data_IF_507661183958
#
_entry.id   IF_507661183958
#
_cell.length_a   1.000
_cell.length_b   1.000
_cell.length_c   1.000
_cell.angle_alpha   90.00
_cell.angle_beta   90.00
_cell.angle_gamma   90.00
#
_symmetry.space_group_name_H-M   'P 1'
#
loop_
_entity.id
_entity.type
_entity.pdbx_description
1 polymer ?
#
# COMPACT_ATOMS: atom_id res chain seq x y z
N UNK A 1 -1.17 20.92 -8.05
CA UNK A 1 -0.68 19.61 -8.61
C UNK A 1 -0.43 18.81 -8.11
N UNK A 2 0.15 18.44 -6.84
CA UNK A 2 0.59 17.44 -6.00
C UNK A 2 -1.00 15.97 -6.18
N UNK A 3 -2.14 16.77 -5.48
CA UNK A 3 -3.37 16.04 -5.11
C UNK A 3 -2.98 15.24 -6.46
N UNK A 4 -3.76 15.88 -7.40
CA UNK A 4 -3.20 15.62 -8.57
C UNK A 4 -2.60 13.90 -8.97
N UNK A 5 -1.33 14.50 -8.85
CA UNK A 5 -0.07 12.85 -9.19
C UNK A 5 -0.93 12.01 -7.89
N UNK A 6 -1.13 12.55 -6.30
CA UNK A 6 -1.00 11.20 -5.61
C UNK A 6 -2.56 10.55 -6.02
N UNK A 7 -3.80 11.63 -6.78
CA UNK A 7 -4.91 10.37 -7.08
C UNK A 7 -4.64 9.76 -8.17
N UNK A 8 -3.77 10.20 -9.19
CA UNK A 8 -3.77 9.17 -10.70
C UNK A 8 -2.77 8.10 -10.13
N UNK A 9 -1.69 8.37 -9.23
CA UNK A 9 -0.85 7.04 -8.98
C UNK A 9 -2.18 5.99 -8.26
N UNK A 10 -2.27 6.17 -7.50
CA UNK A 10 -3.33 5.48 -6.45
C UNK A 10 -4.44 4.85 -7.42
N UNK A 11 -5.10 5.72 -8.10
CA UNK A 11 -6.02 5.20 -8.63
C UNK A 11 -5.17 3.93 -9.89
N UNK A 12 -3.86 4.08 -10.61
CA UNK A 12 -3.06 3.43 -11.15
C UNK A 12 -2.81 2.05 -10.14
N UNK A 13 -2.72 1.82 -9.12
CA UNK A 13 -2.05 0.94 -8.56
C UNK A 13 -3.13 0.27 -7.74
N UNK A 14 -4.65 0.64 -7.96
CA UNK A 14 -5.48 0.24 -7.64
C UNK A 14 -6.25 -0.73 -8.40
N UNK A 15 -6.00 0.09 -10.28
CA UNK A 15 -7.06 -0.58 -11.06
C UNK A 15 -6.14 -1.51 -11.63
N UNK A 16 -4.94 -1.62 -11.79
CA UNK A 16 -3.84 -2.60 -12.97
C UNK A 16 -3.65 -3.89 -11.56
N UNK A 17 -3.67 -3.62 -10.60
CA UNK A 17 -3.01 -4.62 -9.83
C UNK A 17 -3.98 -5.12 -8.80
N UNK A 18 -4.17 -6.81 -8.66
CA UNK A 18 -4.39 -7.07 -7.90
C UNK A 18 -3.84 -7.57 -5.84
N UNK A 19 -3.96 -7.23 -5.01
CA UNK A 19 -3.22 -7.11 -3.85
C UNK A 19 -3.22 -8.21 -2.86
N UNK A 20 -1.98 -8.58 -2.52
CA UNK A 20 -2.07 -10.19 -1.68
C UNK A 20 -0.94 -10.00 -0.69
N UNK A 21 -1.78 -10.54 0.59
CA UNK A 21 -0.47 -10.24 1.37
C UNK A 21 0.82 -11.72 1.34
N UNK A 22 1.83 -11.68 1.57
CA UNK A 22 2.93 -12.67 1.48
C UNK A 22 2.17 -13.57 2.60
N UNK A 23 2.94 -14.79 1.75
CA UNK A 23 2.34 -15.54 2.62
C UNK A 23 2.45 -15.71 3.63
N UNK A 24 1.50 -16.13 4.63
CA UNK A 24 1.72 -16.54 6.60
C UNK A 24 1.70 -15.30 7.09
N UNK A 25 1.00 -13.93 6.76
CA UNK A 25 0.68 -12.85 7.41
C UNK A 25 -0.58 -12.61 6.91
N UNK A 26 -1.27 -12.72 8.53
CA UNK A 26 -2.40 -12.17 8.23
C UNK A 26 -2.91 -11.16 8.58
N UNK A 27 -4.10 -10.61 8.11
CA UNK A 27 -4.41 -9.24 8.13
C UNK A 27 -4.42 -8.37 9.74
N UNK A 28 -4.83 -9.30 10.47
CA UNK A 28 -4.92 -8.81 12.16
C UNK A 28 -3.36 -8.77 12.82
N UNK A 29 -2.09 -9.23 12.01
CA UNK A 29 -0.61 -9.13 12.08
C UNK A 29 0.08 -7.87 11.44
N UNK A 30 -0.56 -7.41 10.79
CA UNK A 30 -0.34 -6.11 10.28
C UNK A 30 -0.24 -4.87 11.56
N UNK A 31 1.12 -4.64 11.41
CA UNK A 31 1.70 -3.39 12.16
C UNK A 31 1.00 -2.19 11.76
N UNK A 32 0.02 -1.29 12.73
CA UNK A 32 -0.40 0.16 12.40
C UNK A 32 0.16 1.30 12.95
N UNK A 33 0.83 1.00 13.68
CA UNK A 33 2.11 1.67 14.83
C UNK A 33 2.39 2.37 13.24
N UNK A 34 2.30 4.30 14.18
CA UNK A 34 2.74 5.36 13.07
C UNK A 34 4.08 6.04 14.12
N UNK A 35 4.80 5.78 12.85
CA UNK A 35 5.64 7.20 13.48
C UNK A 35 6.05 8.40 13.42
N UNK A 36 5.48 9.56 14.00
CA UNK A 36 6.12 10.84 14.50
C UNK A 36 6.61 11.34 13.64
N UNK A 37 7.06 11.63 12.94
CA UNK A 37 8.39 12.85 12.10
C UNK A 37 7.81 13.61 11.04
N UNK A 38 8.99 14.56 10.05
CA UNK A 38 8.20 14.91 8.88
C UNK A 38 6.60 14.91 8.45
N UNK A 39 6.75 13.43 7.87
CA UNK A 39 5.64 12.68 7.28
C UNK A 39 4.68 12.34 8.41
N UNK A 40 4.06 11.94 8.04
CA UNK A 40 3.07 10.48 9.14
C UNK A 40 3.12 9.49 8.49
N UNK A 41 3.87 8.68 8.68
CA UNK A 41 3.97 7.04 7.82
C UNK A 41 3.68 5.98 8.64
N UNK A 42 3.62 4.87 8.30
CA UNK A 42 3.33 3.43 9.70
C UNK A 42 5.26 3.50 9.67
N UNK A 43 4.92 2.39 11.34
CA UNK A 43 6.49 3.09 11.75
C UNK A 43 6.62 1.85 10.87
N UNK A 44 6.82 0.41 10.81
CA UNK A 44 6.99 -0.71 10.07
C UNK A 44 6.74 -0.38 8.67
N UNK A 45 7.43 -0.66 7.56
CA UNK A 45 6.80 -0.88 6.10
C UNK A 45 5.81 -2.27 5.94
N UNK A 46 4.25 -1.43 5.22
CA UNK A 46 3.85 -2.74 4.96
C UNK A 46 4.06 -3.60 3.31
N UNK A 47 4.28 -4.76 3.52
CA UNK A 47 4.21 -5.74 2.23
C UNK A 47 3.22 -6.00 1.87
N UNK A 48 2.68 -5.59 0.65
CA UNK A 48 1.80 -6.53 -0.29
C UNK A 48 2.73 -7.03 -1.75
N UNK A 49 2.42 -7.92 -1.92
CA UNK A 49 2.14 -8.66 -3.48
C UNK A 49 1.25 -8.21 -4.24
N UNK A 50 2.24 -7.32 -5.65
CA UNK A 50 0.94 -6.72 -6.43
C UNK A 50 1.21 -8.12 -7.53
N UNK A 51 -0.12 -8.96 -8.20
CA UNK A 51 -0.83 -9.31 -9.12
C UNK A 51 -1.39 -8.70 -10.46
N UNK A 52 -0.86 -8.51 -11.20
CA UNK A 52 -1.30 -8.11 -12.32
C UNK A 52 -2.73 -8.60 -13.11
N UNK A 53 -3.60 -7.74 -13.27
CA UNK A 53 -5.31 -7.80 -13.31
C UNK A 53 -5.21 -8.15 -14.76
N UNK A 54 -4.70 -7.36 -15.56
CA UNK A 54 -5.06 -7.58 -17.22
C UNK A 54 -4.02 -8.81 -17.62
N UNK A 55 -4.63 -10.09 -17.45
CA UNK A 55 -3.93 -10.97 -18.16
C UNK A 55 -4.04 -10.77 -20.02
#
# INVERSE_FOLDING_TARGET
>A
MGMTTVCSIVAQLVHCFNWELPSGVNAKDIDMTENFSLSMGRANHLYAKPTYRLS
#
